data_IF_011775316324
#
_entry.id   IF_011775316324
#
_cell.length_a   1.000
_cell.length_b   1.000
_cell.length_c   1.000
_cell.angle_alpha   90.00
_cell.angle_beta   90.00
_cell.angle_gamma   90.00
#
_symmetry.space_group_name_H-M   'P 1'
#
loop_
_entity.id
_entity.type
_entity.pdbx_description
1 polymer ?
#
# COMPACT_ATOMS: atom_id res chain seq x y z
N UNK A 1 0.11 6.55 -11.16
CA UNK A 1 0.33 5.30 -10.27
C UNK A 1 0.62 5.35 -8.96
N UNK A 2 2.26 6.75 -8.90
CA UNK A 2 2.49 6.96 -7.81
C UNK A 2 1.97 7.61 -6.62
N UNK A 3 1.32 8.31 -7.33
CA UNK A 3 -0.10 8.98 -6.76
C UNK A 3 -1.29 8.01 -5.81
N UNK A 4 -0.99 7.37 -6.56
CA UNK A 4 -2.38 6.18 -5.95
C UNK A 4 -1.65 5.55 -4.28
N UNK A 5 -0.08 5.48 -4.89
CA UNK A 5 0.52 4.45 -4.04
C UNK A 5 0.84 5.21 -2.89
N UNK A 6 0.87 6.45 -3.17
CA UNK A 6 1.51 7.70 -2.07
C UNK A 6 0.05 7.33 -0.87
N UNK A 7 -1.35 7.65 -1.45
CA UNK A 7 -2.32 7.79 -1.25
C UNK A 7 -2.82 6.93 0.00
N UNK A 8 -2.48 5.73 -0.78
CA UNK A 8 -2.76 4.38 0.06
C UNK A 8 -1.52 4.05 0.94
N UNK A 9 -0.63 4.44 1.10
CA UNK A 9 0.44 4.29 1.88
C UNK A 9 0.76 5.11 3.02
N UNK A 10 -0.27 6.16 2.70
CA UNK A 10 -0.84 7.38 4.03
C UNK A 10 -2.38 6.83 4.63
N UNK A 11 -2.82 6.20 3.54
CA UNK A 11 -4.05 5.57 4.59
C UNK A 11 -3.84 4.75 5.57
N UNK A 12 -2.76 3.72 4.88
CA UNK A 12 -2.11 2.40 5.65
C UNK A 12 -1.21 3.25 6.86
N UNK A 13 -0.69 3.86 7.15
CA UNK A 13 0.15 4.54 8.47
C UNK A 13 -0.63 5.62 8.81
N UNK A 14 -2.18 4.85 9.37
CA UNK A 14 -3.04 5.69 10.12
C UNK A 14 -3.44 4.68 10.70
N UNK A 15 -2.42 4.16 12.31
CA UNK A 15 -2.82 3.61 13.51
C UNK A 15 -3.94 4.13 14.24
N UNK A 16 -4.48 5.53 14.63
CA UNK A 16 -4.94 6.14 15.13
C UNK A 16 -6.18 5.47 14.77
N UNK A 17 -6.99 5.59 13.37
CA UNK A 17 -8.30 5.50 12.84
C UNK A 17 -8.43 3.56 13.26
N UNK A 18 -10.32 3.84 13.53
CA UNK A 18 -10.90 2.35 13.55
C UNK A 18 -10.78 1.85 12.22
N UNK A 19 -10.53 0.35 12.34
CA UNK A 19 -10.49 -0.40 11.25
C UNK A 19 -11.55 -0.24 10.36
N UNK A 20 -12.85 -0.58 10.83
CA UNK A 20 -13.95 0.42 9.48
C UNK A 20 -13.59 1.25 8.87
N UNK A 21 -13.26 2.63 9.43
CA UNK A 21 -13.00 3.32 8.75
C UNK A 21 -11.75 3.66 7.51
N UNK A 22 -10.54 2.48 8.09
CA UNK A 22 -9.30 2.61 8.06
C UNK A 22 -9.75 1.35 6.75
N UNK A 23 -10.36 0.54 6.39
CA UNK A 23 -10.25 -0.12 5.06
C UNK A 23 -12.00 0.36 4.48
N UNK A 24 -12.46 1.02 4.95
CA UNK A 24 -13.51 1.66 3.62
C UNK A 24 -12.38 2.23 2.97
N UNK A 25 -12.01 3.30 3.64
CA UNK A 25 -10.93 4.45 3.00
C UNK A 25 -9.51 3.93 2.14
N UNK A 26 -8.78 2.83 2.85
CA UNK A 26 -7.96 1.96 2.00
C UNK A 26 -8.44 1.04 0.95
N UNK A 27 -10.13 0.29 1.15
CA UNK A 27 -10.55 -0.38 0.19
C UNK A 27 -9.95 0.00 -1.15
N UNK A 28 -11.13 1.29 -1.47
CA UNK A 28 -11.21 2.13 -2.58
C UNK A 28 -10.20 1.92 -3.36
N UNK A 29 -8.70 1.80 -2.53
CA UNK A 29 -7.23 1.64 -3.32
C UNK A 29 -6.91 0.80 -3.54
N UNK A 30 -7.78 -0.65 -2.69
CA UNK A 30 -7.04 -2.00 -3.26
C UNK A 30 -7.76 -2.92 -3.72
N UNK A 31 -6.95 -3.90 -3.80
CA UNK A 31 -7.65 -5.09 -5.41
C UNK A 31 -8.48 -5.93 -4.21
N UNK A 32 -9.58 -6.29 -4.59
CA UNK A 32 -10.18 -7.40 -4.42
C UNK A 32 -9.88 -8.56 -3.31
N UNK A 33 -8.87 -8.86 -3.57
CA UNK A 33 -8.01 -9.56 -2.51
C UNK A 33 -7.32 -9.06 -1.57
N UNK A 34 -6.50 -8.17 -1.87
CA UNK A 34 -6.29 -6.98 -0.50
C UNK A 34 -6.82 -6.69 0.02
N UNK A 35 -8.26 -6.08 -0.56
CA UNK A 35 -9.40 -5.81 0.49
C UNK A 35 -9.80 -7.18 1.29
N UNK A 36 -10.04 -8.13 1.31
CA UNK A 36 -10.22 -9.17 2.28
C UNK A 36 -9.19 -9.64 2.47
N UNK A 37 -8.05 -9.64 2.77
CA UNK A 37 -6.89 -9.60 3.71
C UNK A 37 -6.67 -8.74 4.46
N UNK A 38 -7.07 -7.56 4.11
CA UNK A 38 -6.77 -6.30 5.31
C UNK A 38 -8.08 -5.78 5.76
N UNK A 39 -9.21 -6.40 5.47
CA UNK A 39 -10.87 -6.12 6.15
C UNK A 39 -10.44 -6.84 7.92
N UNK A 40 -9.30 -7.67 8.22
CA UNK A 40 -9.34 -8.37 8.72
C UNK A 40 -7.92 -8.00 10.02
N UNK A 41 -6.95 -6.97 9.37
CA UNK A 41 -5.94 -6.36 9.83
C UNK A 41 -6.41 -4.97 10.84
N UNK A 42 -6.03 -5.21 12.13
CA UNK A 42 -5.97 -3.81 13.21
C UNK A 42 -4.73 -2.89 12.82
N UNK A 43 -5.44 -1.46 12.32
CA UNK A 43 -4.10 -0.78 11.97
C UNK A 43 -3.59 -0.33 13.40
N UNK A 44 -3.96 -0.41 14.24
CA UNK A 44 -3.29 -0.43 15.70
C UNK A 44 -2.07 -1.40 15.49
N UNK A 45 -1.86 -2.74 15.07
CA UNK A 45 -0.58 -3.11 15.03
C UNK A 45 0.02 -2.84 13.84
N UNK A 46 0.15 -2.00 12.79
CA UNK A 46 1.02 -1.25 11.63
C UNK A 46 1.51 -0.38 12.31
N UNK A 47 2.90 -0.57 12.58
CA UNK A 47 4.25 0.09 12.95
C UNK A 47 4.55 1.46 12.46
N UNK A 48 4.00 1.43 11.07
CA UNK A 48 4.27 2.65 10.29
C UNK A 48 2.99 3.50 10.46
N UNK A 49 3.51 5.07 11.15
CA UNK A 49 2.69 6.18 11.20
C UNK A 49 3.06 6.99 10.12
N UNK A 50 3.93 7.53 9.94
CA UNK A 50 3.92 8.29 8.83
C UNK A 50 5.11 7.85 7.86
N UNK A 51 4.56 8.38 6.01
CA UNK A 51 5.89 7.99 5.03
C UNK A 51 7.12 9.10 5.43
N UNK A 52 8.24 9.14 6.02
CA UNK A 52 9.21 10.54 6.19
C UNK A 52 10.38 10.46 4.63
N UNK A 53 9.59 10.03 3.37
CA UNK A 53 10.27 10.49 2.01
C UNK A 53 9.44 10.71 1.08
N UNK A 54 10.00 10.21 0.15
CA UNK A 54 9.20 10.34 -1.73
C UNK A 54 9.03 8.95 -1.99
N UNK A 55 8.34 8.39 -2.13
CA UNK A 55 7.76 7.24 -2.62
C UNK A 55 8.77 7.18 -4.16
N UNK A 56 10.02 6.32 -4.16
CA UNK A 56 10.76 5.90 -5.53
C UNK A 56 10.35 4.19 -6.18
N UNK A 57 9.86 4.28 -7.23
CA UNK A 57 9.25 3.08 -8.11
C UNK A 57 10.55 2.33 -8.55
N UNK A 58 10.32 1.05 -8.08
CA UNK A 58 11.49 -0.11 -8.03
C UNK A 58 11.47 -0.98 -9.02
N UNK A 59 9.91 -1.03 -9.65
CA UNK A 59 9.89 -1.99 -10.68
C UNK A 59 8.65 -0.69 -11.51
N UNK A 60 9.21 -0.90 -12.88
CA UNK A 60 8.53 0.22 -13.62
C UNK A 60 7.60 -0.71 -14.45
N UNK A 61 6.36 0.06 -14.93
CA UNK A 61 4.98 -0.22 -15.75
C UNK A 61 5.32 -1.19 -17.25
N UNK A 62 6.74 -0.48 -17.90
CA UNK A 62 7.40 -1.62 -18.92
C UNK A 62 7.40 -2.94 -18.26
N UNK A 63 7.98 -3.24 -17.01
CA UNK A 63 7.54 -5.19 -16.84
C UNK A 63 6.43 -5.79 -16.56
N UNK A 64 5.15 -5.09 -16.77
CA UNK A 64 4.11 -5.90 -17.22
C UNK A 64 2.69 -5.12 -16.43
N UNK A 65 1.61 -6.28 -15.42
CA UNK A 65 0.68 -5.17 -14.81
C UNK A 65 1.20 -5.22 -13.15
N UNK A 66 2.41 -5.08 -12.70
CA UNK A 66 2.53 -4.93 -11.75
C UNK A 66 4.10 -3.80 -11.79
N UNK A 67 3.54 -3.16 -10.55
CA UNK A 67 4.46 -2.09 -10.43
C UNK A 67 4.94 -2.34 -8.61
N UNK A 68 6.58 -1.77 -8.50
CA UNK A 68 6.57 -1.69 -6.89
C UNK A 68 7.11 -0.82 -6.39
N UNK A 69 6.39 0.23 -5.62
CA UNK A 69 6.86 1.67 -4.91
C UNK A 69 7.32 1.38 -3.85
N UNK A 70 8.47 1.80 -3.36
CA UNK A 70 9.08 1.74 -2.16
C UNK A 70 9.10 2.95 -1.37
N UNK A 71 8.32 3.41 -0.23
CA UNK A 71 8.26 4.56 0.39
C UNK A 71 8.84 4.31 1.72
N UNK A 72 10.44 5.41 2.01
CA UNK A 72 11.09 5.32 3.72
C UNK A 72 10.03 6.22 4.32
N UNK A 73 9.60 5.10 5.32
CA UNK A 73 9.31 5.53 6.53
C UNK A 73 9.36 5.42 7.79
N UNK A 74 8.84 6.19 9.26
CA UNK A 74 9.35 5.56 10.23
C UNK A 74 9.80 4.10 10.86
N UNK A 75 9.11 3.48 10.32
CA UNK A 75 9.12 2.11 10.82
C UNK A 75 10.31 1.06 9.69
N UNK A 76 10.41 2.03 8.69
CA UNK A 76 11.64 1.60 7.61
C UNK A 76 10.64 1.58 6.17
N UNK A 77 11.59 0.79 5.84
CA UNK A 77 11.14 1.05 3.75
C UNK A 77 10.39 0.06 3.60
N UNK A 78 9.16 0.56 3.50
CA UNK A 78 7.82 -0.12 3.07
C UNK A 78 7.51 -0.51 1.16
N UNK A 79 7.70 -1.27 0.96
CA UNK A 79 7.03 -1.70 -0.47
C UNK A 79 6.13 -1.68 -0.78
N UNK A 80 5.43 -1.29 -1.84
CA UNK A 80 3.90 -1.29 -1.93
C UNK A 80 3.90 -1.74 -3.61
N UNK A 81 3.36 -2.97 -3.40
CA UNK A 81 2.93 -3.30 -4.93
C UNK A 81 1.68 -2.88 -5.41
N UNK A 82 1.84 -2.69 -6.54
CA UNK A 82 0.53 -2.07 -7.20
C UNK A 82 0.18 -3.18 -8.26
N UNK A 83 -0.73 -3.65 -8.76
CA UNK A 83 -1.25 -4.17 -9.79
C UNK A 83 -2.20 -3.43 -10.84
N UNK A 84 -2.74 -3.65 -11.99
CA UNK A 84 -3.68 -3.46 -12.78
C UNK A 84 -3.91 -4.13 -13.72
N UNK A 85 -5.53 -4.34 -14.04
CA UNK A 85 -6.19 -5.46 -14.41
C UNK A 85 -6.26 -5.51 -16.11
N UNK A 86 -6.18 -3.95 -16.63
CA UNK A 86 -5.59 -4.06 -17.77
C UNK A 86 -5.00 -2.41 -17.80
N UNK A 87 -4.36 -2.15 -19.22
CA UNK A 87 -3.82 -0.60 -19.51
C UNK A 87 -4.42 0.27 -19.41
N UNK A 88 -5.86 0.24 -19.65
CA UNK A 88 -7.05 1.22 -19.01
C UNK A 88 -7.50 1.52 -17.69
N UNK A 89 -6.85 0.29 -16.85
CA UNK A 89 -7.65 0.44 -15.36
C UNK A 89 -7.00 1.18 -14.35
N UNK A 90 -7.64 1.82 -13.73
CA UNK A 90 -6.13 2.21 -12.70
C UNK A 90 -5.72 1.26 -11.60
N UNK A 91 -4.41 1.60 -11.44
CA UNK A 91 -3.93 0.99 -10.56
C UNK A 91 -4.55 0.57 -9.43
N UNK A 92 -4.29 -0.49 -8.68
CA UNK A 92 -4.20 -1.04 -7.18
C UNK A 92 -3.73 -1.16 -6.26
N UNK A 93 -3.43 -1.31 -4.95
CA UNK A 93 -2.23 -1.89 -3.96
C UNK A 93 -3.03 -3.13 -4.23
N UNK A 94 -1.92 -4.00 -4.53
CA UNK A 94 -2.44 -5.63 -4.36
C UNK A 94 -1.91 -5.72 -2.52
N UNK A 95 -0.89 -5.44 -2.51
CA UNK A 95 0.36 -5.65 -0.37
C UNK A 95 1.05 -4.95 -0.80
N UNK A 96 0.90 -4.41 0.72
CA UNK A 96 2.25 -3.93 1.51
C UNK A 96 2.92 -4.86 2.27
N UNK A 97 4.24 -4.48 1.70
CA UNK A 97 5.54 -5.46 2.53
C UNK A 97 6.56 -4.59 3.41
N UNK A 98 6.36 -4.64 4.54
CA UNK A 98 6.90 -4.28 5.63
C UNK A 98 8.23 -4.17 5.11
N UNK A 99 9.64 -3.77 5.88
CA UNK A 99 10.96 -3.74 5.76
C UNK A 99 12.11 -4.63 6.39
N UNK A 100 10.90 -5.44 7.31
CA UNK A 100 11.88 -6.57 7.88
C UNK A 100 10.33 -7.92 7.27
N UNK A 101 10.78 -7.79 6.03
CA UNK A 101 9.88 -8.89 5.15
C UNK A 101 10.88 -10.41 6.14
N UNK A 102 10.90 -10.79 6.70
CA UNK A 102 11.81 -11.83 7.76
C UNK A 102 10.42 -12.98 8.63
N UNK A 103 9.32 -13.77 8.20
CA UNK A 103 10.31 -15.06 7.70
C UNK A 103 9.15 -15.79 7.24
#
# INVERSE_FOLDING_TARGET
MLETATKAMTLYARPTVTDKEWIQELGQLLTAQATADYQYVDPANIPVTRITGRGQLRIDENNGFGCHVVFPTDAGDYDVQLLRSAADKPWQVNRFMPPNGTK
#
